data_IF_317933840763
#
_entry.id   IF_317933840763
#
_cell.length_a   1.000
_cell.length_b   1.000
_cell.length_c   1.000
_cell.angle_alpha   90.00
_cell.angle_beta   90.00
_cell.angle_gamma   90.00
#
_symmetry.space_group_name_H-M   'P 1'
#
loop_
_entity.id
_entity.type
_entity.pdbx_description
1 polymer ?
#
# COMPACT_ATOMS: atom_id res chain seq x y z
N UNK A 1 -10.18 -3.76 -18.70
CA UNK A 1 -10.04 -2.12 -18.34
C UNK A 1 -8.63 -2.07 -17.86
N UNK A 2 -7.89 -1.21 -18.05
CA UNK A 2 -6.77 -0.96 -17.23
C UNK A 2 -7.27 -0.27 -15.94
N UNK A 3 -6.99 0.13 -15.05
CA UNK A 3 -7.05 0.87 -13.02
C UNK A 3 -6.73 1.99 -13.94
N UNK A 4 -6.50 2.58 -14.34
CA UNK A 4 -6.60 4.54 -14.95
C UNK A 4 -7.71 4.58 -15.85
N UNK A 5 -8.01 3.25 -16.68
CA UNK A 5 -9.00 3.81 -17.73
C UNK A 5 -10.32 3.85 -16.77
N UNK A 6 -10.56 2.83 -16.16
CA UNK A 6 -11.22 2.55 -14.92
C UNK A 6 -11.59 3.65 -14.02
N UNK A 7 -10.68 4.38 -13.42
CA UNK A 7 -10.99 5.24 -12.73
C UNK A 7 -11.42 6.91 -13.45
N UNK A 8 -10.94 6.89 -14.75
CA UNK A 8 -11.68 7.83 -15.18
C UNK A 8 -12.71 7.99 -15.40
N UNK A 9 -13.51 6.62 -15.89
CA UNK A 9 -14.68 5.95 -16.06
C UNK A 9 -15.94 5.96 -14.90
N UNK A 10 -14.98 5.76 -13.79
CA UNK A 10 -15.99 6.31 -12.43
C UNK A 10 -16.21 7.68 -11.91
N UNK A 11 -15.28 8.33 -12.77
CA UNK A 11 -15.50 9.75 -12.39
C UNK A 11 -14.73 10.08 -10.70
N UNK A 12 -13.60 9.04 -11.10
CA UNK A 12 -12.56 9.45 -9.71
C UNK A 12 -11.94 10.77 -10.00
N UNK A 13 -12.38 11.60 -8.78
CA UNK A 13 -11.33 12.93 -8.82
C UNK A 13 -10.01 12.59 -8.63
N UNK A 14 -9.38 13.61 -9.61
CA UNK A 14 -7.86 13.28 -10.15
C UNK A 14 -7.11 12.95 -9.19
N UNK A 15 -6.92 14.04 -8.42
CA UNK A 15 -5.47 14.21 -7.81
C UNK A 15 -5.76 12.46 -6.58
N UNK A 16 -6.77 12.02 -5.95
CA UNK A 16 -7.62 10.59 -6.08
C UNK A 16 -6.82 9.92 -6.42
N UNK A 17 -7.58 9.88 -7.82
CA UNK A 17 -6.99 8.55 -8.80
C UNK A 17 -5.74 8.43 -8.91
N UNK A 18 -4.55 9.91 -9.04
CA UNK A 18 -3.43 9.43 -9.35
C UNK A 18 -2.46 9.20 -7.57
N UNK A 19 -3.08 9.52 -6.76
CA UNK A 19 -2.45 8.72 -5.86
C UNK A 19 -2.97 6.98 -5.85
N UNK A 20 -3.94 6.58 -6.12
CA UNK A 20 -4.37 5.25 -6.51
C UNK A 20 -3.40 4.88 -7.12
N UNK A 21 -3.46 5.14 -8.74
CA UNK A 21 -2.14 4.53 -9.60
C UNK A 21 -1.02 4.13 -9.03
N UNK A 22 -0.36 5.72 -7.92
CA UNK A 22 0.75 5.94 -7.92
C UNK A 22 1.06 4.91 -6.32
N UNK A 23 0.05 4.64 -5.75
CA UNK A 23 -0.16 3.26 -4.73
C UNK A 23 0.17 1.91 -4.80
N UNK A 24 -0.73 1.79 -6.32
CA UNK A 24 -1.12 0.56 -6.72
C UNK A 24 0.14 0.00 -7.07
N UNK A 25 1.07 1.15 -7.88
CA UNK A 25 2.77 0.71 -8.38
C UNK A 25 3.38 0.52 -7.46
N UNK A 26 3.22 0.76 -5.85
CA UNK A 26 4.35 0.40 -5.09
C UNK A 26 4.50 -1.22 -4.93
N UNK A 27 2.99 -1.82 -5.30
CA UNK A 27 3.03 -3.57 -5.62
C UNK A 27 4.50 -3.67 -6.22
N UNK A 28 4.85 -3.41 -7.40
CA UNK A 28 6.17 -3.69 -7.63
C UNK A 28 7.41 -3.62 -7.03
N UNK A 29 7.51 -2.96 -6.02
CA UNK A 29 8.13 -2.22 -5.14
C UNK A 29 8.36 -3.77 -4.17
N UNK A 30 7.25 -3.97 -3.47
CA UNK A 30 7.39 -4.67 -2.47
C UNK A 30 7.55 -6.28 -3.23
N UNK A 31 6.75 -6.89 -3.91
CA UNK A 31 7.24 -8.28 -4.55
C UNK A 31 8.48 -8.24 -4.92
N UNK A 32 9.50 -6.88 -5.24
CA UNK A 32 10.32 -7.25 -5.34
C UNK A 32 11.56 -7.77 -4.24
N UNK A 33 10.71 -6.85 -2.98
CA UNK A 33 11.41 -7.33 -1.68
C UNK A 33 11.56 -8.58 -1.41
N UNK A 34 10.21 -9.70 -2.00
CA UNK A 34 10.24 -11.24 -1.32
C UNK A 34 11.90 -11.69 -1.94
N UNK A 35 11.89 -11.83 -2.95
CA UNK A 35 13.26 -12.35 -3.28
C UNK A 35 14.66 -11.77 -2.86
N UNK A 36 14.56 -10.58 -2.52
CA UNK A 36 15.95 -10.01 -2.09
C UNK A 36 16.11 -10.08 -0.53
N UNK A 37 14.93 -9.95 -0.17
CA UNK A 37 15.37 -10.46 1.69
C UNK A 37 15.44 -11.69 2.18
N UNK A 38 14.70 -12.65 1.64
CA UNK A 38 14.24 -13.81 1.61
C UNK A 38 15.76 -14.77 1.50
N UNK A 39 17.00 -14.05 0.69
CA UNK A 39 17.80 -14.72 0.33
C UNK A 39 19.08 -13.67 1.23
N UNK A 40 19.04 -13.16 1.75
CA UNK A 40 19.85 -12.35 2.62
C UNK A 40 19.76 -13.39 4.15
N UNK A 41 20.95 -14.16 4.46
CA UNK A 41 20.88 -14.50 5.99
C UNK A 41 20.80 -13.11 6.86
N UNK A 42 19.54 -12.78 7.38
CA UNK A 42 19.18 -11.82 7.86
C UNK A 42 20.06 -12.05 9.59
N UNK A 43 21.01 -11.73 10.13
CA UNK A 43 21.65 -11.19 11.13
C UNK A 43 21.50 -9.96 11.52
N UNK A 44 20.24 -9.54 11.20
CA UNK A 44 19.65 -8.44 12.15
C UNK A 44 19.40 -8.78 13.48
N UNK A 45 19.28 -7.63 14.59
CA UNK A 45 18.91 -7.07 15.25
C UNK A 45 17.22 -7.42 15.14
N UNK A 46 16.28 -8.30 16.35
CA UNK A 46 15.20 -8.74 16.16
C UNK A 46 14.37 -7.53 16.48
N UNK A 47 14.13 -6.36 15.96
CA UNK A 47 13.00 -5.89 16.28
C UNK A 47 11.84 -5.75 16.36
N UNK A 48 10.81 -4.90 17.44
CA UNK A 48 9.00 -5.35 17.06
C UNK A 48 9.19 -3.53 16.91
N UNK A 49 7.39 -3.74 16.83
CA UNK A 49 6.62 -2.85 15.52
C UNK A 49 5.70 -2.40 17.17
N UNK A 50 5.32 -1.17 16.32
CA UNK A 50 4.76 -0.34 17.71
C UNK A 50 3.46 -0.93 18.60
N UNK A 51 2.79 -2.35 18.49
CA UNK A 51 2.40 -3.41 18.80
C UNK A 51 2.93 -4.24 19.66
N UNK A 52 4.21 -4.58 19.52
CA UNK A 52 5.23 -5.14 20.33
C UNK A 52 5.42 -6.49 19.29
N UNK A 53 4.99 -6.94 17.65
CA UNK A 53 5.37 -8.29 17.53
C UNK A 53 6.33 -7.78 16.47
N UNK A 54 7.12 -8.93 16.38
CA UNK A 54 8.53 -9.32 15.81
C UNK A 54 8.93 -8.56 14.54
N UNK A 55 9.49 -7.56 13.92
CA UNK A 55 9.34 -7.50 12.61
C UNK A 55 9.90 -7.72 11.78
N UNK A 56 10.10 -8.79 10.45
CA UNK A 56 10.70 -9.66 9.53
C UNK A 56 11.45 -8.52 8.79
N UNK A 57 12.98 -8.74 8.27
CA UNK A 57 13.34 -7.63 7.60
C UNK A 57 12.28 -7.46 6.05
N UNK A 58 11.55 -8.05 5.84
CA UNK A 58 10.18 -7.87 4.85
C UNK A 58 9.70 -6.63 5.36
N UNK A 59 9.35 -6.81 6.20
CA UNK A 59 8.03 -5.83 7.10
C UNK A 59 9.10 -4.27 6.55
N UNK A 60 10.05 -4.16 7.28
CA UNK A 60 11.32 -2.67 7.31
C UNK A 60 11.22 -2.46 6.01
N UNK A 61 11.64 -3.65 4.45
CA UNK A 61 11.60 -3.25 3.51
C UNK A 61 10.47 -2.39 2.69
N UNK A 62 8.97 -3.31 2.69
CA UNK A 62 8.15 -3.22 2.61
C UNK A 62 7.42 -1.33 3.03
N UNK A 63 7.64 -1.19 4.42
CA UNK A 63 7.72 0.12 4.98
C UNK A 63 8.37 1.29 3.98
N UNK A 64 9.59 0.75 4.02
CA UNK A 64 10.56 1.36 3.11
C UNK A 64 9.79 1.69 1.97
N UNK A 65 9.46 0.65 1.22
CA UNK A 65 9.31 1.07 -0.50
C UNK A 65 8.04 2.62 -0.45
N UNK A 66 6.99 1.84 1.05
CA UNK A 66 5.54 3.11 0.65
C UNK A 66 6.06 4.13 1.28
N UNK A 67 6.95 4.40 2.53
CA UNK A 67 7.62 5.78 2.97
C UNK A 67 8.09 6.73 2.24
N UNK A 68 9.19 6.04 1.53
CA UNK A 68 10.53 6.58 0.59
C UNK A 68 9.67 7.15 -0.71
N UNK A 69 8.57 6.39 -1.42
CA UNK A 69 7.67 6.70 -2.15
C UNK A 69 6.78 7.77 -2.21
N UNK A 70 6.05 7.70 -1.18
CA UNK A 70 4.98 8.95 -0.66
C UNK A 70 5.69 10.12 -0.46
N UNK A 71 6.91 9.99 0.47
CA UNK A 71 8.00 11.31 0.67
C UNK A 71 8.29 11.93 -0.69
N UNK A 72 8.94 11.09 -1.47
CA UNK A 72 9.61 12.05 -2.93
C UNK A 72 8.19 12.39 -3.86
N UNK A 73 6.86 11.56 -4.08
CA UNK A 73 5.66 11.81 -4.97
C UNK A 73 5.61 13.11 -3.87
N UNK A 74 5.10 13.23 -2.77
CA UNK A 74 4.26 14.28 -2.28
C UNK A 74 2.91 14.28 -2.40
N UNK A 75 2.48 13.22 -2.50
CA UNK A 75 1.55 12.66 -2.82
C UNK A 75 0.02 13.34 -1.74
N UNK A 76 0.88 12.82 -0.59
CA UNK A 76 0.32 13.03 0.77
C UNK A 76 0.68 14.39 1.82
N UNK A 77 0.14 14.49 2.41
CA UNK A 77 0.18 15.45 3.96
C UNK A 77 0.94 14.28 5.04
N UNK A 78 -0.26 13.35 5.12
CA UNK A 78 0.43 12.46 6.33
C UNK A 78 0.25 11.16 6.11
N UNK A 79 1.16 10.29 6.44
CA UNK A 79 1.46 9.08 6.23
C UNK A 79 1.73 8.24 7.84
N UNK A 80 0.74 6.95 7.89
CA UNK A 80 0.79 6.34 9.36
C UNK A 80 0.94 5.26 8.77
N UNK A 81 1.81 3.99 9.45
CA UNK A 81 1.98 2.83 9.26
C UNK A 81 2.30 2.20 10.87
N UNK A 82 1.81 0.77 10.10
CA UNK A 82 2.14 -0.34 11.45
C UNK A 82 3.50 -0.36 11.81
N UNK A 83 4.31 0.13 11.53
CA UNK A 83 5.61 -0.05 11.74
C UNK A 83 6.64 1.01 12.30
N UNK A 84 5.85 2.29 12.18
CA UNK A 84 6.13 3.83 12.67
C UNK A 84 5.20 3.95 13.90
N UNK A 85 5.80 4.61 15.31
CA UNK A 85 5.22 5.07 15.84
C UNK A 85 4.62 6.39 16.15
N UNK A 86 4.56 7.33 14.78
CA UNK A 86 4.20 8.83 14.75
C UNK A 86 4.11 8.59 13.68
N UNK A 87 2.88 9.63 13.13
CA UNK A 87 2.25 9.99 11.91
C UNK A 87 3.54 10.53 11.25
N UNK A 88 3.78 10.56 9.79
CA UNK A 88 5.23 11.08 9.34
C UNK A 88 3.97 12.40 8.81
N UNK A 89 4.68 13.90 8.73
CA UNK A 89 3.92 14.82 7.71
C UNK A 89 5.26 14.99 6.81
N UNK A 90 4.85 15.28 5.42
CA UNK A 90 5.63 14.97 4.11
C UNK A 90 5.85 16.66 3.90
N UNK A 91 6.99 17.42 3.47
CA UNK A 91 7.19 18.22 3.16
C UNK A 91 6.75 18.85 1.63
N UNK A 92 6.17 20.00 1.73
CA UNK A 92 5.90 20.49 0.54
C UNK A 92 4.65 19.72 -0.22
N UNK A 93 3.59 19.16 0.34
CA UNK A 93 2.77 18.37 0.07
C UNK A 93 1.92 18.76 -0.68
N UNK A 94 1.95 18.38 -2.31
CA UNK A 94 1.12 18.67 -3.29
C UNK A 94 -0.54 18.51 -3.15
N UNK A 95 -0.86 17.30 -2.21
CA UNK A 95 -2.42 17.76 -1.91
C UNK A 95 -2.77 17.04 -0.72
N UNK A 96 -3.68 17.38 0.28
CA UNK A 96 -3.93 17.52 1.80
C UNK A 96 -4.48 15.96 2.20
N UNK A 97 -4.19 14.85 1.40
CA UNK A 97 -4.65 13.60 1.70
C UNK A 97 -3.66 12.56 3.07
N UNK A 98 -4.22 12.31 3.49
CA UNK A 98 -3.34 11.08 4.67
C UNK A 98 -3.83 9.92 4.02
N UNK A 99 -2.94 9.11 4.32
CA UNK A 99 -2.51 7.47 4.20
C UNK A 99 -2.17 6.60 5.44
N UNK A 100 -3.32 5.60 5.59
CA UNK A 100 -2.61 4.55 6.84
C UNK A 100 -2.36 3.31 6.17
N UNK A 101 -1.10 2.56 6.57
CA UNK A 101 -0.79 1.60 5.82
C UNK A 101 -0.53 0.48 6.66
N UNK A 102 -0.91 -0.76 6.39
CA UNK A 102 0.15 -1.79 7.14
C UNK A 102 0.85 -2.21 5.77
N UNK A 103 2.15 -1.82 5.80
CA UNK A 103 2.26 -2.39 4.29
C UNK A 103 3.27 -3.99 4.32
N UNK A 104 2.85 -4.85 5.25
CA UNK A 104 3.05 -6.23 4.80
C UNK A 104 2.43 -6.77 5.97
N UNK A 105 0.67 -6.96 5.62
CA UNK A 105 -0.35 -7.92 6.56
C UNK A 105 0.43 -9.59 6.24
N UNK A 106 0.39 -10.20 7.48
CA UNK A 106 0.96 -11.66 7.31
C UNK A 106 2.21 -11.91 7.24
N UNK A 107 3.02 -11.35 7.41
CA UNK A 107 4.62 -11.47 6.80
C UNK A 107 5.21 -12.64 7.53
N UNK A 108 4.87 -13.16 8.56
CA UNK A 108 4.79 -14.36 9.17
C UNK A 108 4.12 -15.61 8.22
N UNK A 109 3.75 -15.68 7.53
CA UNK A 109 3.24 -16.58 6.53
C UNK A 109 4.46 -16.44 4.95
N UNK A 110 5.19 -15.64 5.62
CA UNK A 110 5.78 -16.33 3.93
C UNK A 110 6.98 -17.19 4.27
N UNK A 111 7.34 -17.57 5.49
CA UNK A 111 8.00 -18.41 5.15
C UNK A 111 7.50 -20.00 5.16
N UNK A 112 6.22 -20.18 5.23
CA UNK A 112 5.07 -20.99 5.06
C UNK A 112 4.52 -20.93 3.38
N UNK A 113 5.27 -19.95 2.71
CA UNK A 113 4.78 -20.19 1.51
C UNK A 113 3.84 -19.41 0.61
N UNK A 114 2.58 -18.64 2.09
CA UNK A 114 1.39 -18.36 2.07
C UNK A 114 1.09 -16.59 1.45
N UNK A 115 -0.08 -16.28 0.54
CA UNK A 115 -0.34 -14.87 0.41
C UNK A 115 0.05 -14.01 1.41
N UNK A 116 0.72 -12.80 1.18
CA UNK A 116 0.71 -11.82 2.39
C UNK A 116 0.30 -10.80 1.41
N UNK A 117 -0.35 -9.06 1.90
CA UNK A 117 -1.12 -7.94 1.12
C UNK A 117 -0.48 -7.10 1.73
N UNK A 118 -0.76 -6.04 1.57
CA UNK A 118 -0.89 -4.61 1.97
C UNK A 118 -1.42 -4.03 2.06
N UNK A 119 -2.46 -3.15 3.12
CA UNK A 119 -3.90 -2.74 3.50
C UNK A 119 -3.54 -0.76 3.45
N UNK A 120 -4.53 -0.67 2.83
CA UNK A 120 -4.00 0.64 2.72
C UNK A 120 -5.90 1.61 2.99
N UNK A 121 -5.69 2.48 3.69
CA UNK A 121 -6.78 3.89 3.81
C UNK A 121 -6.50 4.98 3.37
N UNK A 122 -7.15 5.13 2.72
CA UNK A 122 -6.78 7.05 2.03
C UNK A 122 -7.93 8.22 3.23
N UNK A 123 -7.79 9.09 3.78
CA UNK A 123 -8.50 10.18 4.46
C UNK A 123 -8.39 11.36 3.42
N UNK A 124 -9.40 12.45 3.42
CA UNK A 124 -9.19 13.45 2.87
C UNK A 124 -8.48 14.88 3.96
N UNK A 125 -7.45 14.40 4.54
CA UNK A 125 -6.97 15.01 5.99
C UNK A 125 -6.12 14.39 6.55
N UNK A 126 -5.98 14.76 7.85
CA UNK A 126 -4.99 13.95 8.93
C UNK A 126 -5.71 12.50 9.52
N UNK A 127 -4.86 11.48 9.34
CA UNK A 127 -5.04 10.36 9.76
C UNK A 127 -5.83 9.83 10.99
N UNK A 128 -5.56 10.66 11.48
CA UNK A 128 -6.18 10.37 13.20
C UNK A 128 -7.53 10.94 12.85
N UNK A 129 -8.44 10.06 12.52
CA UNK A 129 -9.42 10.48 12.17
C UNK A 129 -10.67 9.24 12.18
N UNK A 130 -12.13 9.29 11.95
CA UNK A 130 -12.97 8.45 12.34
C UNK A 130 -12.71 7.20 10.94
N UNK A 131 -12.92 6.06 10.65
CA UNK A 131 -12.48 5.35 9.91
C UNK A 131 -13.57 5.70 8.77
N UNK A 132 -14.98 6.01 8.99
CA UNK A 132 -15.99 6.13 8.09
C UNK A 132 -15.13 7.43 7.23
N UNK A 133 -14.68 8.68 7.60
CA UNK A 133 -14.29 9.63 6.73
C UNK A 133 -13.61 9.12 5.46
N UNK A 134 -12.86 8.03 5.43
CA UNK A 134 -11.86 7.94 4.30
C UNK A 134 -12.81 7.72 2.91
N UNK A 135 -11.66 8.26 2.32
CA UNK A 135 -12.40 8.52 1.15
C UNK A 135 -11.56 7.39 -0.11
N UNK A 136 -10.98 6.57 0.16
CA UNK A 136 -10.71 5.31 -0.63
C UNK A 136 -10.25 4.16 0.49
N UNK A 137 -10.23 2.99 0.01
CA UNK A 137 -9.55 1.82 0.56
C UNK A 137 -9.07 1.11 0.13
N UNK A 138 -8.11 0.30 -0.18
CA UNK A 138 -7.81 -0.55 -0.96
C UNK A 138 -6.31 -1.61 -0.51
N UNK A 139 -6.43 -2.94 -0.85
CA UNK A 139 -5.65 -4.00 -0.13
C UNK A 139 -5.03 -4.26 -1.49
N UNK A 140 -3.73 -4.77 -1.81
CA UNK A 140 -3.16 -5.70 -2.54
C UNK A 140 -2.54 -6.92 -1.83
N UNK A 141 -2.89 -7.97 -2.88
CA UNK A 141 -2.10 -9.55 -2.25
C UNK A 141 -1.41 -9.96 -3.05
N UNK A 142 -0.36 -10.33 -2.36
CA UNK A 142 0.88 -10.95 -3.11
C UNK A 142 0.41 -12.89 -3.11
N UNK A 143 0.63 -13.00 -4.33
CA UNK A 143 0.36 -14.61 -4.24
C UNK A 143 0.52 -15.02 -5.75
N UNK A 144 -0.09 -16.23 -6.01
CA UNK A 144 0.78 -16.85 -7.55
C UNK A 144 -0.23 -15.42 -8.59
N UNK A 145 -0.92 -15.08 -8.30
CA UNK A 145 -1.72 -13.53 -8.86
C UNK A 145 -1.19 -12.40 -7.58
N UNK A 146 -0.74 -11.51 -8.53
CA UNK A 146 -1.14 -10.36 -7.70
C UNK A 146 -2.59 -9.74 -8.16
N UNK A 147 -2.91 -9.49 -6.77
CA UNK A 147 -4.41 -8.86 -6.80
C UNK A 147 -4.75 -7.31 -6.50
N UNK A 148 -5.38 -6.50 -6.64
CA UNK A 148 -5.72 -5.13 -6.23
C UNK A 148 -7.58 -5.30 -5.84
N UNK A 149 -7.90 -4.96 -4.68
CA UNK A 149 -9.05 -4.47 -4.75
C UNK A 149 -9.27 -3.31 -4.11
N UNK A 150 -10.00 -2.50 -4.41
CA UNK A 150 -10.25 -0.88 -4.03
C UNK A 150 -11.82 -0.45 -3.77
N UNK A 151 -12.45 0.39 -3.43
CA UNK A 151 -13.29 1.14 -3.22
C UNK A 151 -13.11 2.50 -3.28
N UNK A 152 -14.04 3.76 -3.74
CA UNK A 152 -13.71 5.11 -3.62
C UNK A 152 -15.09 5.70 -2.70
N UNK A 153 -16.10 4.65 -1.98
CA UNK A 153 -18.10 4.26 -1.85
C UNK A 153 -18.43 3.84 -3.29
N UNK A 154 -18.23 3.69 -3.81
CA UNK A 154 -19.02 3.36 -5.31
C UNK A 154 -18.84 1.31 -5.04
N UNK A 155 -18.43 0.67 -4.32
CA UNK A 155 -18.75 -0.51 -4.66
C UNK A 155 -17.19 -0.61 -4.67
N UNK A 156 -16.73 -2.64 -4.52
CA UNK A 156 -15.40 -2.81 -4.36
C UNK A 156 -14.78 -3.58 -6.13
N UNK A 157 -14.14 -3.17 -6.34
CA UNK A 157 -13.63 -3.20 -7.99
C UNK A 157 -12.50 -3.85 -7.33
N UNK A 158 -11.93 -5.10 -7.96
CA UNK A 158 -11.26 -6.12 -7.85
C UNK A 158 -10.48 -6.16 -9.60
N UNK A 159 -9.05 -5.85 -9.29
CA UNK A 159 -7.98 -5.99 -10.43
C UNK A 159 -6.74 -7.11 -10.12
N UNK A 160 -6.34 -7.49 -11.09
CA UNK A 160 -4.80 -8.61 -11.21
C UNK A 160 -3.82 -8.07 -12.15
N UNK A 161 -3.31 -8.23 -11.75
CA UNK A 161 -1.78 -7.44 -12.36
C UNK A 161 -1.29 -8.21 -13.48
N UNK A 162 -1.10 -8.36 -14.90
CA UNK A 162 -1.11 -8.42 -15.81
C UNK A 162 0.41 -8.87 -16.57
N UNK A 163 0.93 -9.63 -16.96
CA UNK A 163 2.62 -9.35 -17.72
C UNK A 163 3.51 -8.24 -18.13
N UNK A 164 2.42 -6.86 -18.34
CA UNK A 164 3.63 -6.11 -17.93
C UNK A 164 2.96 -5.17 -16.87
N UNK A 165 3.02 -5.32 -15.88
CA UNK A 165 2.56 -5.40 -14.48
C UNK A 165 1.31 -3.90 -14.26
N UNK A 166 0.44 -4.22 -15.06
CA UNK A 166 -0.26 -3.05 -15.18
C UNK A 166 -1.81 -3.79 -14.51
N UNK A 167 -2.30 -3.41 -13.65
CA UNK A 167 -3.58 -3.86 -13.18
C UNK A 167 -4.74 -3.66 -14.11
N UNK A 168 -5.14 -4.57 -14.21
CA UNK A 168 -6.30 -4.67 -15.14
C UNK A 168 -7.47 -5.49 -14.44
N UNK A 169 -8.88 -4.88 -15.10
CA UNK A 169 -9.63 -4.93 -14.00
C UNK A 169 -10.51 -6.42 -14.17
N UNK A 170 -10.69 -7.31 -12.85
CA UNK A 170 -11.09 -8.47 -13.22
C UNK A 170 -12.85 -8.64 -12.72
N UNK A 171 -13.06 -7.76 -11.48
CA UNK A 171 -14.61 -8.09 -11.17
C UNK A 171 -14.89 -6.30 -10.60
N UNK A 172 -16.14 -6.37 -11.30
CA UNK A 172 -17.09 -4.94 -10.45
C UNK A 172 -18.05 -4.99 -9.25
#
# INVERSE_FOLDING_TARGET
>A
MKLKDFLVSEGTEKNLAELILFLSDQAHGVKKGFLCTCLKDSVDEKTRNVYGEEQMPLDKYADGVFISGLKSSRLVRYIATEEQEQVIEVENPKNNFGVVIDPLDGSSLIDVNLCTGSIIGIYPGHVLNKGATMVAAMYMLYGPLTIMAFTTGKGVHEFVMDESGEFVLRHR
#
